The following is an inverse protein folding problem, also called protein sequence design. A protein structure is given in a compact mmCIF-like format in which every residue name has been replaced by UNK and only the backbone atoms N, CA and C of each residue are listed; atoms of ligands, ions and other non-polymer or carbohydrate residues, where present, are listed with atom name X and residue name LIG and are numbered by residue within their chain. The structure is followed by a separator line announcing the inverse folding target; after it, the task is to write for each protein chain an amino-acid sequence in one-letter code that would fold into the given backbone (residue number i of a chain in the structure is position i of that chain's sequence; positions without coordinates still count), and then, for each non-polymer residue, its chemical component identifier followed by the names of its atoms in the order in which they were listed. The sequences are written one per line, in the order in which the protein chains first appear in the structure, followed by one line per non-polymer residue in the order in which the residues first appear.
data_IF_254004506109
#
_entry.id   IF_254004506109
#
_cell.length_a   1.000
_cell.length_b   1.000
_cell.length_c   1.000
_cell.angle_alpha   90.00
_cell.angle_beta   90.00
_cell.angle_gamma   90.00
#
_symmetry.space_group_name_H-M   'P 1'
#
loop_
_entity.id
_entity.type
_entity.pdbx_description
1 polymer ?
#
# COMPACT_ATOMS: atom_id res chain seq x y z
N UNK A 1 9.31 -9.57 3.09
CA UNK A 1 8.42 -10.36 4.24
C UNK A 1 7.50 -10.67 4.20
N UNK A 2 6.81 -11.96 4.46
CA UNK A 2 5.78 -12.04 4.39
C UNK A 2 4.65 -11.85 5.68
N UNK A 3 3.22 -12.22 5.43
CA UNK A 3 2.72 -12.34 6.46
C UNK A 3 3.15 -12.73 7.99
N UNK A 4 3.22 -14.02 7.70
CA UNK A 4 3.24 -15.20 8.68
C UNK A 4 4.93 -14.66 9.75
N UNK A 5 5.98 -14.39 8.68
CA UNK A 5 7.04 -14.03 8.91
C UNK A 5 7.00 -12.95 10.13
N UNK A 6 6.37 -11.47 9.60
CA UNK A 6 5.34 -10.51 10.87
C UNK A 6 4.94 -11.26 12.00
N UNK A 7 4.13 -11.99 11.65
CA UNK A 7 3.71 -12.44 13.07
C UNK A 7 4.57 -13.32 13.85
N UNK A 8 5.20 -13.59 13.19
CA UNK A 8 6.86 -14.80 14.34
C UNK A 8 7.85 -13.71 14.54
N UNK A 9 7.61 -12.39 13.84
CA UNK A 9 9.02 -11.29 14.25
C UNK A 9 8.05 -10.48 15.44
N UNK A 10 6.68 -10.25 15.97
CA UNK A 10 5.65 -9.78 16.65
C UNK A 10 5.44 -10.62 17.88
N UNK A 11 5.80 -11.96 17.57
CA UNK A 11 5.50 -13.24 18.97
C UNK A 11 7.29 -12.88 19.70
N UNK A 12 8.02 -13.04 18.79
CA UNK A 12 9.50 -12.85 18.74
C UNK A 12 10.13 -11.91 19.53
N UNK A 13 9.51 -10.66 19.40
CA UNK A 13 9.64 -9.19 19.95
C UNK A 13 9.06 -9.17 21.72
N UNK A 14 7.63 -10.22 21.52
CA UNK A 14 7.33 -9.89 22.65
C UNK A 14 7.85 -10.68 23.72
N UNK A 15 8.22 -11.96 23.70
CA UNK A 15 9.31 -12.10 24.72
C UNK A 15 10.93 -11.96 24.36
N UNK A 16 11.25 -11.06 23.82
CA UNK A 16 12.35 -10.00 24.19
C UNK A 16 13.63 -10.99 23.38
N UNK A 17 12.56 -11.74 22.26
CA UNK A 17 14.43 -12.54 21.67
C UNK A 17 15.31 -11.07 20.85
N UNK A 18 16.77 -11.57 21.40
CA UNK A 18 17.61 -10.89 20.25
C UNK A 18 17.08 -10.91 18.43
N UNK A 19 17.90 -9.65 18.20
CA UNK A 19 17.24 -9.17 16.78
C UNK A 19 17.80 -9.54 15.75
N UNK A 20 19.54 -10.07 16.02
CA UNK A 20 19.73 -11.21 15.43
C UNK A 20 19.50 -12.64 15.13
N UNK A 21 19.19 -13.26 16.28
CA UNK A 21 18.53 -14.44 16.51
C UNK A 21 17.21 -14.63 15.83
N UNK A 22 16.56 -13.19 15.69
CA UNK A 22 15.17 -13.61 14.91
C UNK A 22 15.33 -13.52 13.67
N UNK A 23 16.37 -12.47 12.86
CA UNK A 23 17.13 -12.83 11.20
C UNK A 23 17.10 -14.03 10.80
N UNK A 24 18.10 -14.60 12.26
CA UNK A 24 18.43 -16.17 11.88
C UNK A 24 17.13 -16.45 11.91
N UNK A 25 16.17 -17.21 12.57
CA UNK A 25 15.04 -17.94 12.43
C UNK A 25 14.51 -17.88 11.28
N UNK A 26 13.86 -16.38 10.84
CA UNK A 26 13.02 -15.49 9.57
C UNK A 26 14.29 -15.79 8.36
N UNK A 27 15.33 -16.45 8.55
CA UNK A 27 15.83 -16.49 7.22
C UNK A 27 16.52 -15.47 6.30
N UNK A 28 16.45 -13.72 7.05
CA UNK A 28 16.37 -12.83 6.34
C UNK A 28 17.77 -11.92 7.16
N UNK A 29 18.01 -10.95 6.10
CA UNK A 29 19.38 -10.24 7.16
C UNK A 29 18.74 -9.56 7.98
N UNK A 30 19.27 -9.20 8.83
CA UNK A 30 19.56 -8.05 10.17
C UNK A 30 19.08 -6.95 9.99
N UNK A 31 19.04 -6.35 8.59
CA UNK A 31 18.67 -4.73 8.46
C UNK A 31 17.33 -4.85 7.80
N UNK A 32 16.87 -6.05 7.37
CA UNK A 32 15.36 -6.28 6.96
C UNK A 32 14.79 -6.26 8.10
N UNK A 33 15.16 -7.25 9.64
CA UNK A 33 14.57 -7.29 10.58
C UNK A 33 14.31 -5.80 11.22
N UNK A 34 15.12 -5.21 11.14
CA UNK A 34 15.57 -3.53 11.85
C UNK A 34 14.19 -2.57 11.38
N UNK A 35 14.25 -2.29 9.55
CA UNK A 35 13.55 -1.67 8.80
C UNK A 35 12.18 -2.33 8.90
N UNK A 36 11.72 -3.38 9.19
CA UNK A 36 9.93 -3.51 9.09
C UNK A 36 9.90 -3.39 10.87
N UNK A 37 10.86 -3.58 11.61
CA UNK A 37 10.27 -2.84 13.37
C UNK A 37 10.12 -1.92 12.86
N UNK A 38 10.82 -0.47 11.90
CA UNK A 38 10.93 0.58 12.00
C UNK A 38 9.49 1.14 11.45
N UNK A 39 9.37 0.28 10.45
CA UNK A 39 7.73 0.04 9.52
C UNK A 39 6.26 0.19 9.98
N UNK A 40 6.53 -0.93 11.22
CA UNK A 40 5.41 -1.42 12.20
C UNK A 40 5.53 -0.57 13.49
N UNK A 41 6.47 0.45 14.02
CA UNK A 41 6.15 0.47 15.22
C UNK A 41 4.65 1.85 15.31
N UNK A 42 4.27 1.62 16.67
CA UNK A 42 3.18 2.31 16.52
C UNK A 42 2.52 2.44 17.93
N UNK A 43 1.88 3.57 18.46
CA UNK A 43 1.38 3.71 19.75
C UNK A 43 0.06 2.76 20.09
N UNK A 44 0.01 1.81 21.27
CA UNK A 44 -0.88 1.01 21.47
C UNK A 44 -1.14 1.69 23.14
N UNK A 45 -2.65 1.29 23.13
CA UNK A 45 -3.04 1.70 24.84
C UNK A 45 -2.79 0.40 25.61
N UNK A 46 -2.07 0.27 26.73
CA UNK A 46 -2.09 -0.44 28.17
C UNK A 46 -3.26 -0.90 28.40
N UNK A 47 -3.89 -1.82 29.20
CA UNK A 47 -5.21 -2.29 29.65
C UNK A 47 -5.38 -1.00 30.79
N UNK A 48 -4.77 -0.31 31.12
CA UNK A 48 -4.05 1.04 32.28
C UNK A 48 -4.34 2.30 31.30
N UNK A 49 -5.10 2.45 30.12
CA UNK A 49 -4.81 3.39 29.56
C UNK A 49 -3.13 4.32 28.95
N UNK A 50 -2.55 3.37 29.26
CA UNK A 50 -0.64 4.16 29.01
C UNK A 50 -0.54 3.75 27.51
N UNK A 51 -0.19 4.95 27.02
CA UNK A 51 0.29 4.68 25.61
C UNK A 51 1.80 4.14 25.41
N UNK A 52 1.87 3.08 25.25
CA UNK A 52 3.04 2.45 24.85
C UNK A 52 3.47 2.24 23.63
N UNK A 53 4.98 2.33 22.90
CA UNK A 53 4.87 1.85 21.69
C UNK A 53 5.86 1.05 21.74
N UNK A 54 4.95 0.34 20.69
CA UNK A 54 5.29 -1.32 20.11
C UNK A 54 5.05 -2.06 18.55
N UNK A 55 5.82 -2.78 18.34
CA UNK A 55 5.48 -3.03 17.21
C UNK A 55 4.07 -4.06 16.67
N UNK A 56 3.88 -4.08 15.66
CA UNK A 56 2.71 -4.84 15.57
C UNK A 56 2.72 -5.09 14.00
N UNK A 57 2.32 -5.96 13.65
CA UNK A 57 2.03 -6.76 12.48
C UNK A 57 0.94 -6.06 11.43
N UNK A 58 -0.03 -6.02 11.89
CA UNK A 58 -1.20 -5.39 11.05
C UNK A 58 -1.05 -4.47 10.87
N UNK A 59 -0.63 -3.20 11.70
CA UNK A 59 -0.20 -1.88 11.36
C UNK A 59 0.84 -2.06 10.16
N UNK A 60 1.35 -2.58 9.91
CA UNK A 60 2.56 -2.81 9.21
C UNK A 60 2.21 -3.87 7.81
N UNK A 61 1.03 -4.79 7.90
CA UNK A 61 0.26 -5.35 6.95
C UNK A 61 -0.09 -4.58 5.81
N UNK A 62 -0.75 -3.41 6.70
CA UNK A 62 -1.88 -2.51 6.11
C UNK A 62 -1.14 -1.45 5.50
N UNK A 63 0.32 -0.62 6.04
CA UNK A 63 0.97 0.29 5.24
C UNK A 63 1.26 -0.20 4.13
N UNK A 64 1.89 -1.74 4.17
CA UNK A 64 2.49 -2.13 3.00
C UNK A 64 1.53 -2.64 1.63
N UNK A 65 -0.30 -2.81 2.47
CA UNK A 65 -1.62 -3.07 1.31
C UNK A 65 -1.39 -1.62 0.48
N UNK A 66 -1.53 -0.86 1.47
CA UNK A 66 -1.97 1.03 1.12
C UNK A 66 -0.99 1.27 0.10
N UNK A 67 0.48 1.04 0.27
CA UNK A 67 1.70 1.24 -0.58
C UNK A 67 2.05 0.41 -2.06
N UNK A 68 0.91 -0.79 -1.72
CA UNK A 68 0.84 -1.47 -3.14
C UNK A 68 -0.38 -1.29 -3.83
N UNK A 69 -1.74 -0.69 -3.32
CA UNK A 69 -2.59 0.35 -3.47
C UNK A 69 -2.37 1.25 -4.66
N UNK A 70 -1.83 2.15 -3.79
CA UNK A 70 -0.87 3.47 -4.25
C UNK A 70 -0.18 3.57 -5.84
N UNK A 71 0.50 2.23 -5.63
CA UNK A 71 1.53 2.01 -6.92
C UNK A 71 0.42 1.57 -7.94
N UNK A 72 -1.18 1.65 -7.81
CA UNK A 72 -2.00 1.32 -8.80
C UNK A 72 -1.32 1.71 -10.23
N UNK A 73 -2.36 0.59 -10.97
CA UNK A 73 -1.95 0.82 -12.54
C UNK A 73 -1.71 2.23 -12.89
N UNK A 74 -0.95 2.47 -13.88
CA UNK A 74 -1.25 3.43 -14.44
C UNK A 74 -2.46 3.83 -15.20
N UNK A 75 -2.86 5.10 -14.90
CA UNK A 75 -3.94 5.13 -15.91
C UNK A 75 -4.03 4.84 -16.69
N UNK A 76 -4.64 4.34 -17.75
CA UNK A 76 -4.62 3.93 -19.50
C UNK A 76 -4.13 5.42 -20.22
N UNK A 77 -4.84 6.21 -19.38
CA UNK A 77 -4.80 7.45 -20.28
C UNK A 77 -3.70 8.45 -20.09
N UNK A 78 -2.68 8.07 -19.43
CA UNK A 78 -0.98 8.48 -19.32
C UNK A 78 -1.00 9.36 -18.74
N UNK A 79 -0.24 10.16 -19.41
CA UNK A 79 0.13 11.77 -19.90
C UNK A 79 -0.88 12.14 -21.30
N UNK A 80 -1.63 11.64 -21.57
CA UNK A 80 -2.75 12.18 -22.90
C UNK A 80 -3.42 13.28 -22.37
N UNK A 81 -2.95 14.30 -22.00
CA UNK A 81 -3.68 15.21 -21.54
C UNK A 81 -4.25 16.11 -23.30
N UNK A 82 -4.33 16.14 -23.84
CA UNK A 82 -4.53 16.29 -25.79
C UNK A 82 -6.18 15.18 -25.61
N UNK A 83 -5.73 14.20 -25.56
CA UNK A 83 -6.85 13.00 -25.35
C UNK A 83 -8.52 13.71 -24.15
N UNK A 84 -7.60 13.51 -22.85
CA UNK A 84 -8.60 13.81 -22.15
C UNK A 84 -9.36 15.23 -22.21
N UNK A 85 -8.85 16.54 -22.65
CA UNK A 85 -9.20 17.66 -23.05
C UNK A 85 -10.55 17.76 -23.96
N UNK A 86 -10.12 16.61 -25.32
CA UNK A 86 -10.65 16.26 -26.49
C UNK A 86 -12.20 15.80 -26.25
N UNK A 87 -12.00 14.07 -24.80
CA UNK A 87 -13.10 13.64 -24.35
C UNK A 87 -13.97 15.18 -23.58
N UNK A 88 -13.35 15.87 -22.56
CA UNK A 88 -14.10 17.15 -21.63
C UNK A 88 -15.05 17.52 -22.36
N UNK A 89 -14.33 18.22 -23.85
CA UNK A 89 -14.84 19.05 -24.42
C UNK A 89 -16.45 18.60 -25.75
N UNK A 90 -15.89 17.13 -26.08
CA UNK A 90 -17.27 16.91 -26.58
C UNK A 90 -18.12 16.37 -25.67
N UNK A 91 -17.92 16.40 -24.50
CA UNK A 91 -19.03 15.99 -22.97
C UNK A 91 -19.76 17.45 -22.89
N UNK A 92 -18.80 18.12 -22.50
CA UNK A 92 -19.62 19.74 -21.83
C UNK A 92 -20.05 20.57 -23.11
N UNK A 93 -19.55 20.41 -24.30
CA UNK A 93 -19.95 21.60 -25.10
C UNK A 93 -20.78 21.15 -26.67
N UNK A 94 -20.86 19.83 -26.28
CA UNK A 94 -21.81 18.86 -27.56
C UNK A 94 -22.92 18.61 -26.85
N UNK A 95 -22.90 18.68 -25.37
CA UNK A 95 -23.95 17.58 -24.10
C UNK A 95 -23.99 16.19 -24.62
N UNK A 96 -23.31 15.92 -25.10
CA UNK A 96 -24.06 14.32 -25.80
C UNK A 96 -23.25 13.59 -24.72
N UNK A 97 -24.69 12.47 -24.74
CA UNK A 97 -24.36 11.10 -23.77
C UNK A 97 -23.03 10.42 -23.99
N UNK A 98 -22.65 9.80 -22.79
CA UNK A 98 -20.62 9.60 -23.37
C UNK A 98 -21.07 8.47 -24.27
N UNK A 99 -22.20 7.59 -24.44
CA UNK A 99 -22.17 6.85 -25.34
C UNK A 99 -21.85 7.02 -26.83
N UNK A 100 -22.88 8.30 -27.21
CA UNK A 100 -22.16 8.74 -28.50
C UNK A 100 -21.01 9.33 -28.98
N UNK A 101 -20.22 9.42 -27.78
CA UNK A 101 -18.52 9.43 -28.09
C UNK A 101 -17.56 8.11 -28.35
N UNK A 102 -18.11 7.11 -27.53
CA UNK A 102 -17.60 5.89 -27.80
C UNK A 102 -18.07 5.77 -29.25
N UNK A 103 -19.21 5.51 -29.65
CA UNK A 103 -19.24 5.25 -31.10
C UNK A 103 -18.91 5.79 -32.13
N UNK A 104 -18.70 7.20 -31.84
CA UNK A 104 -17.75 8.01 -32.80
C UNK A 104 -16.10 7.60 -32.86
N UNK A 105 -15.55 7.48 -31.59
CA UNK A 105 -14.04 6.83 -31.69
C UNK A 105 -13.87 4.89 -32.32
N UNK A 106 -15.00 4.54 -32.41
CA UNK A 106 -14.92 3.70 -32.66
C UNK A 106 -15.03 3.37 -34.11
N UNK A 107 -15.56 4.44 -34.73
CA UNK A 107 -15.74 4.67 -36.15
C UNK A 107 -14.39 5.19 -36.87
N UNK A 108 -13.48 5.78 -36.16
CA UNK A 108 -12.33 6.24 -36.55
C UNK A 108 -11.03 5.37 -36.88
N UNK A 109 -11.52 3.79 -36.58
CA UNK A 109 -10.46 2.72 -36.60
C UNK A 109 -10.89 1.88 -37.99
#
# INVERSE_FOLDING_TARGET
MKWEDRLSLERMLKIKTPKPKIAEALGVCLKTVYNEIARGMCEQLTSELEPVSRYCADVTERKYQEHLRAKGLDIKLGKDFAFAEYIEEQIIEKNGPPARLWHKLRLTE
#
